data_IF_777244309736
#
_entry.id   IF_777244309736
#
_cell.length_a   1.000
_cell.length_b   1.000
_cell.length_c   1.000
_cell.angle_alpha   90.00
_cell.angle_beta   90.00
_cell.angle_gamma   90.00
#
_symmetry.space_group_name_H-M   'P 1'
#
loop_
_entity.id
_entity.type
_entity.pdbx_description
1 polymer ?
#
# COMPACT_ATOMS: atom_id res chain seq x y z
N UNK A 1 20.31 2.59 3.87
CA UNK A 1 19.36 3.04 4.94
C UNK A 1 18.62 1.96 4.58
N UNK A 2 17.99 1.75 6.07
CA UNK A 2 16.74 0.44 5.27
C UNK A 2 15.58 1.08 5.47
N UNK A 3 14.51 0.89 5.22
CA UNK A 3 13.07 1.58 6.08
C UNK A 3 11.79 0.56 6.36
N UNK A 4 11.36 0.81 7.00
CA UNK A 4 9.67 0.31 6.89
C UNK A 4 9.01 1.49 7.01
N UNK A 5 8.21 1.04 6.41
CA UNK A 5 6.53 1.81 5.97
C UNK A 5 5.51 1.60 6.75
N UNK A 6 5.21 2.65 7.62
CA UNK A 6 3.35 2.85 7.81
C UNK A 6 2.60 3.39 7.27
N UNK A 7 1.59 3.08 6.56
CA UNK A 7 0.70 3.92 5.97
C UNK A 7 -0.61 3.17 6.64
N UNK A 8 -1.51 4.57 7.15
CA UNK A 8 -2.66 4.68 7.82
C UNK A 8 -3.64 5.43 7.16
N UNK A 9 -3.58 5.56 6.19
CA UNK A 9 -4.42 6.34 4.68
C UNK A 9 -5.07 5.32 4.08
N UNK A 10 -6.33 5.65 3.69
CA UNK A 10 -7.00 4.59 2.64
C UNK A 10 -6.16 5.50 1.28
N UNK A 11 -6.44 5.03 -0.22
CA UNK A 11 -5.97 4.91 -0.83
C UNK A 11 -6.25 6.30 -2.00
N UNK A 12 -7.89 6.71 -1.88
CA UNK A 12 -8.82 7.67 -2.55
C UNK A 12 -9.02 8.77 -1.56
N UNK A 13 -9.07 8.83 -0.11
CA UNK A 13 -9.55 9.58 0.41
C UNK A 13 -8.68 10.56 0.92
N UNK A 14 -7.00 10.59 1.44
CA UNK A 14 -6.24 11.40 1.53
C UNK A 14 -4.95 11.00 0.54
N UNK A 15 -4.19 12.10 0.51
CA UNK A 15 -3.13 11.46 -0.17
C UNK A 15 -1.82 11.13 0.72
N UNK A 16 -1.89 11.07 1.84
CA UNK A 16 -0.83 10.22 2.32
C UNK A 16 -0.57 9.00 2.17
N UNK A 17 -1.04 7.89 1.09
CA UNK A 17 -1.33 6.83 0.53
C UNK A 17 0.05 7.11 -0.76
N UNK A 18 -0.71 8.03 -1.30
CA UNK A 18 0.19 8.29 -2.50
C UNK A 18 1.50 8.49 -2.41
N UNK A 19 1.88 9.86 -1.41
CA UNK A 19 3.04 10.35 -1.04
C UNK A 19 3.99 9.08 -0.45
N UNK A 20 3.55 8.51 0.40
CA UNK A 20 4.33 6.72 1.14
C UNK A 20 4.51 6.26 -0.65
N UNK A 21 3.85 6.01 -1.39
CA UNK A 21 4.28 5.24 -2.76
C UNK A 21 5.62 6.01 -3.35
N UNK A 22 5.02 7.07 -3.30
CA UNK A 22 6.43 8.22 -3.99
C UNK A 22 7.35 7.96 -3.02
N UNK A 23 7.54 7.98 -1.91
CA UNK A 23 8.90 8.35 -0.94
C UNK A 23 9.11 7.03 -1.26
N UNK A 24 8.50 5.49 -1.20
CA UNK A 24 9.17 4.13 -1.46
C UNK A 24 9.87 4.12 -2.87
N UNK A 25 9.42 4.46 -3.66
CA UNK A 25 10.19 4.83 -4.99
C UNK A 25 11.20 5.37 -5.34
N UNK A 26 11.29 6.93 -4.83
CA UNK A 26 12.34 7.47 -4.66
C UNK A 26 13.55 6.72 -3.51
N UNK A 27 13.29 6.31 -2.64
CA UNK A 27 14.37 5.76 -1.49
C UNK A 27 14.64 4.89 -2.34
N UNK A 28 14.15 3.84 -3.31
CA UNK A 28 14.67 2.25 -3.99
C UNK A 28 15.60 3.38 -5.06
N UNK A 29 15.57 4.16 -5.89
CA UNK A 29 16.36 4.87 -7.30
C UNK A 29 17.66 5.51 -6.60
N UNK A 30 17.57 5.90 -4.99
CA UNK A 30 18.58 6.72 -4.46
C UNK A 30 19.39 5.42 -3.73
N UNK A 31 18.95 3.96 -4.30
CA UNK A 31 20.09 3.11 -3.42
C UNK A 31 19.79 2.74 -2.11
N UNK A 32 18.73 2.53 -1.52
CA UNK A 32 18.16 2.31 -0.41
C UNK A 32 17.25 1.15 -0.37
N UNK A 33 16.80 0.68 0.89
CA UNK A 33 16.51 -0.75 0.78
C UNK A 33 15.20 -0.59 1.59
N UNK A 34 14.32 -1.01 1.01
CA UNK A 34 12.40 -0.76 1.18
C UNK A 34 12.17 -2.34 1.71
N UNK A 35 12.21 -2.54 3.11
CA UNK A 35 11.76 -3.99 3.68
C UNK A 35 10.57 -4.40 3.51
N UNK A 36 9.59 -3.35 4.10
CA UNK A 36 8.17 -3.44 4.06
C UNK A 36 7.50 -2.57 4.57
N UNK A 37 6.11 -2.58 3.75
CA UNK A 37 5.66 -2.01 3.77
C UNK A 37 4.16 -2.13 4.60
N UNK A 38 3.57 -1.89 6.05
CA UNK A 38 2.44 -2.49 6.74
C UNK A 38 1.36 -1.37 6.83
N UNK A 39 0.03 -1.86 6.12
CA UNK A 39 -1.05 -0.81 6.37
C UNK A 39 -1.75 -1.05 7.22
N UNK A 40 -2.33 -0.05 8.12
CA UNK A 40 -2.98 -0.33 9.29
C UNK A 40 -4.28 0.69 9.20
N UNK A 41 -5.12 0.74 10.07
CA UNK A 41 -6.53 1.28 10.35
C UNK A 41 -6.93 1.14 8.64
N UNK A 42 -7.71 2.68 8.19
CA UNK A 42 -7.88 2.91 6.74
C UNK A 42 -7.12 2.33 5.77
N UNK A 43 -5.17 2.38 5.91
CA UNK A 43 -4.27 1.87 5.30
C UNK A 43 -4.62 0.32 4.68
N UNK A 44 -5.16 -0.10 5.14
CA UNK A 44 -5.45 -1.76 5.03
C UNK A 44 -6.54 -1.74 3.50
N UNK A 45 -7.25 -0.69 3.09
CA UNK A 45 -7.89 -0.57 1.69
C UNK A 45 -6.55 -0.39 0.77
N UNK A 46 -5.57 -0.16 1.06
CA UNK A 46 -4.36 0.31 -0.02
C UNK A 46 -4.29 -1.50 -0.83
N UNK A 47 -5.35 -2.58 -0.02
CA UNK A 47 -4.60 -4.13 -0.37
C UNK A 47 -6.13 -4.43 -1.17
N UNK A 48 -6.94 -3.66 -1.15
CA UNK A 48 -8.06 -4.39 -1.34
C UNK A 48 -8.40 -4.17 -3.10
N UNK A 49 -7.96 -5.31 -3.54
CA UNK A 49 -8.22 -5.94 -4.93
C UNK A 49 -9.43 -5.07 -5.71
N UNK A 50 -10.84 -5.54 -4.52
CA UNK A 50 -11.98 -4.80 -5.15
C UNK A 50 -12.02 -3.42 -5.26
N UNK A 51 -10.96 -2.64 -5.00
CA UNK A 51 -11.10 -1.09 -4.82
C UNK A 51 -11.10 -1.03 -6.49
N UNK A 52 -11.73 0.29 -6.89
CA UNK A 52 -11.57 0.62 -8.34
C UNK A 52 -11.76 2.45 -8.26
N UNK A 53 -10.51 3.08 -9.01
CA UNK A 53 -10.14 4.20 -9.09
C UNK A 53 -11.28 4.67 -10.02
N UNK A 54 -11.87 5.97 -9.45
CA UNK A 54 -12.44 6.40 -11.00
C UNK A 54 -11.67 6.82 -12.09
N UNK A 55 -11.97 7.58 -13.13
CA UNK A 55 -11.29 7.44 -14.70
C UNK A 55 -9.86 8.09 -14.15
N UNK A 56 -9.76 9.42 -13.21
CA UNK A 56 -8.95 10.54 -12.59
C UNK A 56 -7.76 9.69 -12.18
N UNK A 57 -8.36 8.90 -11.28
CA UNK A 57 -7.74 8.46 -10.23
C UNK A 57 -6.63 7.10 -10.52
N UNK A 58 -5.22 7.36 -10.05
CA UNK A 58 -4.49 6.39 -9.97
C UNK A 58 -4.75 5.01 -9.01
N UNK A 59 -4.42 3.88 -9.84
CA UNK A 59 -4.92 2.56 -9.17
C UNK A 59 -3.48 2.72 -8.32
N UNK A 60 -3.50 2.67 -6.79
CA UNK A 60 -2.77 2.83 -5.77
C UNK A 60 -2.79 1.27 -5.61
N UNK A 61 -3.45 0.74 -5.26
CA UNK A 61 -3.63 -0.74 -4.96
C UNK A 61 -2.80 -1.70 -6.01
N UNK A 62 -3.06 -1.65 -7.12
CA UNK A 62 -2.45 -2.14 -8.37
C UNK A 62 -0.69 -1.54 -8.38
N UNK A 63 -0.68 -0.48 -8.03
CA UNK A 63 0.55 0.26 -8.03
C UNK A 63 1.65 -0.50 -6.93
N UNK A 64 1.24 -0.50 -5.69
CA UNK A 64 1.94 -1.14 -5.14
C UNK A 64 1.55 -2.63 -4.76
N UNK A 65 1.02 -3.35 -5.33
CA UNK A 65 1.08 -5.27 -5.72
C UNK A 65 2.82 -4.90 -7.02
N UNK A 66 2.64 -4.08 -8.10
CA UNK A 66 3.48 -4.41 -8.59
C UNK A 66 5.03 -4.03 -8.32
N UNK A 67 4.72 -2.47 -7.13
CA UNK A 67 6.16 -2.30 -6.64
C UNK A 67 6.77 -3.29 -6.07
N UNK A 68 5.94 -4.17 -5.07
CA UNK A 68 6.07 -4.99 -3.97
C UNK A 68 6.75 -6.33 -4.82
N UNK A 69 5.99 -6.55 -5.92
CA UNK A 69 6.73 -7.79 -6.50
C UNK A 69 7.96 -6.92 -7.57
N UNK A 70 8.28 -6.08 -7.99
CA UNK A 70 9.32 -5.66 -8.60
C UNK A 70 10.76 -5.60 -7.57
N UNK A 71 10.13 -5.35 -6.61
CA UNK A 71 11.41 -5.05 -5.60
C UNK A 71 11.59 -5.97 -4.31
N UNK A 72 10.78 -6.84 -4.57
CA UNK A 72 10.47 -7.53 -3.77
C UNK A 72 10.45 -7.52 -2.36
N UNK A 73 9.34 -6.46 -2.02
CA UNK A 73 9.17 -5.47 -1.08
C UNK A 73 7.70 -6.11 -0.10
N UNK A 74 7.90 -6.77 1.27
CA UNK A 74 6.97 -7.01 2.11
C UNK A 74 5.53 -6.24 1.96
N UNK A 75 4.51 -6.64 1.79
CA UNK A 75 3.44 -5.77 2.45
C UNK A 75 2.18 -6.67 3.24
N UNK A 76 2.52 -5.86 3.98
CA UNK A 76 1.64 -6.74 5.37
C UNK A 76 0.42 -5.71 5.72
N UNK A 77 -0.62 -6.38 5.94
CA UNK A 77 -1.88 -6.12 6.44
C UNK A 77 -2.17 -6.28 8.06
N UNK A 78 -2.82 -4.90 8.91
CA UNK A 78 -3.70 -5.45 10.00
C UNK A 78 -4.88 -6.71 9.84
N UNK A 79 -4.65 -7.97 10.09
CA UNK A 79 -6.07 -8.34 10.08
C UNK A 79 -7.26 -7.89 10.25
N UNK A 80 -7.26 -7.76 11.95
CA UNK A 80 -8.28 -7.02 12.47
C UNK A 80 -8.24 -5.76 11.81
N UNK A 81 -7.96 -5.27 11.58
CA UNK A 81 -8.57 -3.56 10.94
C UNK A 81 -9.08 -3.93 8.99
N UNK A 82 -8.23 -4.75 8.79
CA UNK A 82 -9.16 -5.06 7.38
C UNK A 82 -10.64 -6.31 7.68
N UNK A 83 -10.89 -6.73 8.73
CA UNK A 83 -12.03 -7.55 9.12
C UNK A 83 -13.33 -6.53 9.05
N UNK A 84 -12.43 -5.58 10.09
CA UNK A 84 -13.74 -4.37 10.63
C UNK A 84 -13.98 -3.58 9.22
N UNK A 85 -13.34 -3.62 8.11
CA UNK A 85 -13.81 -3.06 6.85
C UNK A 85 -14.13 -3.61 5.87
N UNK A 86 -14.31 -5.26 6.36
CA UNK A 86 -14.96 -5.94 5.32
C UNK A 86 -13.95 -6.34 4.63
N UNK A 87 -12.72 -5.80 4.39
CA UNK A 87 -11.58 -6.87 3.88
C UNK A 87 -11.45 -8.35 4.34
N UNK A 88 -11.66 -9.24 3.80
CA UNK A 88 -10.93 -10.96 3.97
C UNK A 88 -9.87 -11.23 3.25
N UNK A 89 -9.42 -12.68 3.05
CA UNK A 89 -8.05 -12.95 2.45
C UNK A 89 -8.35 -12.87 0.83
N UNK A 90 -9.34 -13.47 0.52
CA UNK A 90 -10.05 -13.73 -1.13
C UNK A 90 -10.24 -11.94 -1.49
N UNK A 91 -10.12 -10.62 -0.72
CA UNK A 91 -10.50 -9.25 -1.22
C UNK A 91 -9.03 -9.27 -1.29
N UNK A 92 -7.99 -9.40 -0.67
CA UNK A 92 -6.23 -8.88 -0.68
C UNK A 92 -5.59 -8.79 -1.88
N UNK A 93 -4.84 -7.66 -2.69
CA UNK A 93 -4.65 -7.89 -3.63
C UNK A 93 -2.77 -8.81 -4.06
#
# INVERSE_FOLDING_TARGET
>A
MKFGILVNEGPFTHQASDTAYHFVCAAIDKGHQVMRVFFYYDGVNNANKLSAPQADDRDLVKLWGELATKHNIDLVVCVAAALRRGIVEENLA
#
